data_IF_129902781300
#
_entry.id   IF_129902781300
#
_cell.length_a   1.000
_cell.length_b   1.000
_cell.length_c   1.000
_cell.angle_alpha   90.00
_cell.angle_beta   90.00
_cell.angle_gamma   90.00
#
_symmetry.space_group_name_H-M   'P 1'
#
loop_
_entity.id
_entity.type
_entity.pdbx_description
1 polymer ?
#
# COMPACT_ATOMS: atom_id res chain seq x y z
N UNK A 1 16.63 -0.83 -1.35
CA UNK A 1 15.54 -1.07 -0.07
C UNK A 1 14.82 -2.26 -0.69
N UNK A 2 14.14 -3.35 0.75
CA UNK A 2 13.43 -3.95 0.07
C UNK A 2 11.81 -3.44 1.27
N UNK A 3 10.71 -4.35 0.81
CA UNK A 3 9.87 -3.68 1.18
C UNK A 3 8.74 -5.10 1.42
N UNK A 4 8.15 -5.10 2.54
CA UNK A 4 7.09 -5.93 3.18
C UNK A 4 5.91 -5.52 3.39
N UNK A 5 4.92 -6.45 3.54
CA UNK A 5 3.30 -6.18 3.65
C UNK A 5 3.11 -8.01 4.41
N UNK A 6 2.86 -7.28 5.43
CA UNK A 6 2.68 -8.59 6.69
C UNK A 6 3.41 -9.58 7.03
N UNK A 7 4.81 -8.43 6.67
CA UNK A 7 6.11 -9.80 6.65
C UNK A 7 6.21 -10.72 5.80
N UNK A 8 5.62 -10.44 4.40
CA UNK A 8 5.86 -10.73 3.58
C UNK A 8 6.93 -10.22 2.50
N UNK A 9 7.63 -10.34 1.42
CA UNK A 9 8.29 -9.51 0.73
C UNK A 9 7.73 -9.52 -0.56
N UNK A 10 7.37 -7.93 -0.51
CA UNK A 10 7.33 -7.04 -2.03
C UNK A 10 8.26 -7.31 -3.46
N UNK A 11 7.35 -8.19 -4.23
CA UNK A 11 8.56 -8.28 -5.42
C UNK A 11 7.86 -7.68 -6.58
N UNK A 12 8.24 -7.11 -7.87
CA UNK A 12 7.72 -6.72 -9.07
C UNK A 12 6.94 -7.53 -9.70
N UNK A 13 7.58 -9.12 -9.52
CA UNK A 13 6.85 -10.20 -9.97
C UNK A 13 5.35 -10.60 -9.20
N UNK A 14 5.72 -10.09 -8.16
CA UNK A 14 4.14 -10.72 -7.32
C UNK A 14 2.83 -9.57 -7.92
N UNK A 15 3.24 -8.69 -7.87
CA UNK A 15 1.94 -7.98 -8.98
C UNK A 15 2.56 -6.34 -9.82
N UNK A 16 2.04 -6.11 -11.18
CA UNK A 16 2.18 -5.52 -12.25
C UNK A 16 2.02 -4.07 -11.85
N UNK A 17 1.37 -3.52 -10.54
CA UNK A 17 1.15 -2.31 -10.32
C UNK A 17 2.76 -1.91 -9.17
N UNK A 18 3.17 -2.66 -8.89
CA UNK A 18 4.27 -2.54 -7.99
C UNK A 18 5.41 -1.75 -8.72
N UNK A 19 5.65 -0.62 -8.10
CA UNK A 19 7.27 0.19 -8.86
C UNK A 19 7.77 0.72 -7.68
N UNK A 20 9.13 0.24 -7.98
CA UNK A 20 10.06 1.09 -6.60
C UNK A 20 11.09 2.15 -6.78
N UNK A 21 10.72 3.40 -6.50
CA UNK A 21 11.65 4.80 -6.63
C UNK A 21 12.91 4.67 -5.59
N UNK A 22 14.06 5.50 -6.18
CA UNK A 22 15.07 5.96 -5.34
C UNK A 22 15.09 7.10 -6.07
N UNK A 23 15.40 8.59 -4.57
CA UNK A 23 16.47 9.35 -5.14
C UNK A 23 16.99 9.34 -4.21
N UNK A 24 18.41 9.30 -4.82
CA UNK A 24 19.71 9.33 -4.09
C UNK A 24 20.23 10.23 -3.94
N UNK A 25 19.67 11.52 -3.98
CA UNK A 25 20.28 12.98 -3.67
C UNK A 25 19.56 13.22 -2.60
N UNK A 26 18.19 12.97 -1.94
CA UNK A 26 17.59 12.73 -0.85
C UNK A 26 17.15 11.69 0.20
N UNK A 27 18.37 10.60 -0.85
CA UNK A 27 18.24 9.17 0.09
C UNK A 27 16.90 8.79 0.27
N UNK A 28 16.15 9.17 -0.37
CA UNK A 28 14.59 8.53 -0.35
C UNK A 28 14.53 7.77 -0.92
N UNK A 29 13.49 6.50 -0.70
CA UNK A 29 12.77 5.11 -0.73
C UNK A 29 11.81 5.01 -1.16
N UNK A 30 10.68 5.14 -2.26
CA UNK A 30 9.78 4.31 -2.20
C UNK A 30 8.82 3.35 -2.54
N UNK A 31 7.93 2.60 -2.32
CA UNK A 31 7.33 1.75 -2.45
C UNK A 31 5.68 2.78 -3.24
N UNK A 32 5.27 2.27 -4.57
CA UNK A 32 4.48 2.72 -4.95
C UNK A 32 3.63 1.77 -5.51
N UNK A 33 2.35 1.98 -5.13
CA UNK A 33 1.25 0.58 -5.84
C UNK A 33 -0.09 1.25 -6.49
N UNK A 34 0.08 1.19 -7.80
CA UNK A 34 -0.76 1.69 -8.65
C UNK A 34 -1.92 1.19 -8.39
N UNK A 35 -3.08 1.74 -8.67
CA UNK A 35 -4.79 1.28 -8.44
C UNK A 35 -5.07 0.44 -7.49
N UNK A 36 -4.55 1.31 -6.29
CA UNK A 36 -4.66 0.18 -5.63
C UNK A 36 -6.19 -0.02 -4.77
N UNK A 37 -6.31 -1.43 -4.20
CA UNK A 37 -7.40 -1.81 -4.12
C UNK A 37 -7.61 -2.54 -2.78
N UNK A 38 -8.86 -3.06 -2.07
CA UNK A 38 -8.58 -3.46 -0.73
C UNK A 38 -7.76 -4.73 -0.05
N UNK A 39 -7.48 -5.25 -1.27
CA UNK A 39 -6.53 -6.17 -0.58
C UNK A 39 -4.96 -6.09 -0.19
N UNK A 40 -4.62 -4.74 -0.70
CA UNK A 40 -3.11 -4.15 -0.81
C UNK A 40 -2.97 -3.65 0.94
N UNK A 41 -4.35 -3.95 1.64
CA UNK A 41 -4.49 -3.01 2.86
C UNK A 41 -3.56 -4.30 4.14
N UNK A 42 -2.77 -3.61 4.78
CA UNK A 42 -1.93 -4.50 5.68
C UNK A 42 -0.95 -3.65 6.49
N UNK A 43 -0.14 -4.26 6.91
CA UNK A 43 0.97 -3.52 7.93
C UNK A 43 2.76 -3.62 6.55
N UNK A 44 3.13 -2.23 6.58
CA UNK A 44 4.44 -2.25 5.85
C UNK A 44 5.89 -1.98 6.34
N UNK A 45 6.49 -2.29 5.95
CA UNK A 45 7.59 -1.90 6.40
C UNK A 45 8.84 -2.22 5.53
N UNK A 46 9.77 -1.07 5.63
CA UNK A 46 10.91 -1.13 4.47
C UNK A 46 11.91 -2.25 5.16
N UNK A 47 12.94 -2.14 5.02
CA UNK A 47 14.12 -3.11 5.47
C UNK A 47 15.36 -2.44 4.62
N UNK A 48 16.17 -2.42 4.89
CA UNK A 48 17.87 -1.30 4.18
C UNK A 48 18.84 -2.16 4.80
N UNK A 49 19.66 -2.79 4.06
CA UNK A 49 20.72 -3.79 4.12
C UNK A 49 22.22 -2.83 3.48
N UNK A 50 23.13 -2.73 4.28
CA UNK A 50 24.41 -2.33 4.30
C UNK A 50 25.50 -3.14 4.53
N UNK A 51 26.99 -2.72 4.00
CA UNK A 51 27.95 -3.83 4.92
C UNK A 51 27.66 -3.79 6.50
N UNK A 52 27.25 -2.80 7.10
CA UNK A 52 27.45 -3.21 8.60
C UNK A 52 26.20 -3.50 8.93
N UNK A 53 25.33 -4.06 8.35
CA UNK A 53 24.22 -4.45 9.03
C UNK A 53 22.76 -4.55 8.05
N UNK A 54 21.52 -4.63 8.83
CA UNK A 54 20.46 -4.76 8.42
C UNK A 54 19.39 -3.84 9.27
N UNK A 55 18.98 -2.99 9.02
CA UNK A 55 17.76 -1.96 10.00
C UNK A 55 16.37 -2.26 9.18
N UNK A 56 15.39 -2.01 9.87
CA UNK A 56 14.20 -2.06 9.69
C UNK A 56 13.16 -0.28 10.09
N UNK A 57 12.22 -0.29 9.39
CA UNK A 57 11.34 0.76 9.66
C UNK A 57 10.80 0.25 10.94
N UNK A 58 9.80 1.87 11.45
CA UNK A 58 8.39 1.41 12.35
C UNK A 58 7.44 0.91 10.97
N UNK A 59 6.57 -0.03 11.22
CA UNK A 59 5.50 -0.68 10.48
C UNK A 59 4.45 0.44 10.34
N UNK A 60 4.00 0.72 9.50
CA UNK A 60 3.15 1.89 9.33
C UNK A 60 1.25 0.64 8.47
N UNK A 61 0.44 0.95 9.13
CA UNK A 61 -0.51 0.23 8.83
C UNK A 61 -1.22 1.19 7.37
N UNK A 62 -1.84 0.11 6.70
CA UNK A 62 -1.99 1.32 5.57
C UNK A 62 -3.52 0.62 4.95
N UNK A 63 -4.81 1.35 5.21
CA UNK A 63 -6.12 1.47 4.86
C UNK A 63 -6.19 2.04 3.54
N UNK A 64 -6.95 0.87 3.16
CA UNK A 64 -8.26 1.94 1.72
C UNK A 64 -9.08 1.77 1.86
N UNK A 65 -9.75 3.15 2.06
CA UNK A 65 -11.46 4.09 1.75
C UNK A 65 -11.63 3.64 0.35
N UNK A 66 -12.79 2.89 0.50
CA UNK A 66 -13.85 3.04 -0.11
C UNK A 66 -14.81 4.14 -0.39
N UNK A 67 -15.21 4.50 -1.12
CA UNK A 67 -16.90 5.33 -1.32
C UNK A 67 -17.76 4.63 -0.71
N UNK A 68 -18.96 5.39 -0.56
CA UNK A 68 -20.15 4.66 0.39
C UNK A 68 -21.13 4.52 -0.78
N UNK A 69 -21.60 3.61 -0.66
CA UNK A 69 -22.25 3.26 -2.15
C UNK A 69 -23.40 2.85 -1.16
N UNK A 70 -25.24 3.43 -1.83
CA UNK A 70 -26.58 3.17 -1.40
C UNK A 70 -26.64 1.55 -1.41
N UNK A 71 -26.80 1.00 0.04
CA UNK A 71 -27.21 -0.32 0.16
C UNK A 71 -28.87 -0.85 -0.63
N UNK A 72 -29.82 0.60 -0.08
CA UNK A 72 -30.82 0.36 -0.66
C UNK A 72 -31.17 1.63 -1.81
N UNK A 73 -31.75 2.07 -2.55
CA UNK A 73 -32.28 3.00 -3.32
C UNK A 73 -33.49 3.29 -3.04
N UNK A 74 -33.26 4.35 -2.57
CA UNK A 74 -34.66 5.61 -2.16
C UNK A 74 -36.13 4.97 -3.29
N UNK A 75 -37.16 4.09 -2.59
CA UNK A 75 -38.00 4.04 -3.40
C UNK A 75 -38.71 5.42 -3.44
N UNK A 76 -39.23 5.91 -4.84
CA UNK A 76 -40.26 6.63 -4.98
C UNK A 76 -41.54 6.75 -4.22
N UNK A 77 -42.17 7.55 -3.34
CA UNK A 77 -43.52 7.26 -3.46
C UNK A 77 -44.51 8.78 -3.84
N UNK A 78 -45.86 8.64 -4.33
CA UNK A 78 -46.13 9.90 -4.63
C UNK A 78 -47.55 10.02 -3.76
N UNK A 79 -47.05 11.50 -3.19
CA UNK A 79 -48.08 11.77 -2.31
C UNK A 79 -49.80 12.45 -3.05
N UNK A 80 -50.95 11.86 -2.46
CA UNK A 80 -51.86 12.61 -3.32
C UNK A 80 -52.59 13.67 -2.27
#
# INVERSE_FOLDING_TARGET
>A
CQWFKNNTEITVATDTRIEFKEDKTTNEYFLIIKNANPDDMGEYQAQLTNAAGLIKTKKSKVTIQKQPTFIKKPQSITVN
#
